data_IF_627916771642
#
_entry.id   IF_627916771642
#
_cell.length_a   1.000
_cell.length_b   1.000
_cell.length_c   1.000
_cell.angle_alpha   90.00
_cell.angle_beta   90.00
_cell.angle_gamma   90.00
#
_symmetry.space_group_name_H-M   'P 1'
#
loop_
_entity.id
_entity.type
_entity.pdbx_description
1 polymer ?
#
# COMPACT_ATOMS: atom_id res chain seq x y z
N UNK A 1 10.71 26.76 9.38
CA UNK A 1 9.12 26.83 10.25
C UNK A 1 8.67 25.52 10.66
N UNK A 2 7.99 25.85 11.86
CA UNK A 2 7.69 24.03 12.60
C UNK A 2 6.63 23.25 11.78
N UNK A 3 7.22 21.79 11.29
CA UNK A 3 6.74 21.08 10.97
C UNK A 3 6.83 19.82 11.95
N UNK A 4 5.58 19.03 11.30
CA UNK A 4 5.34 17.65 12.54
C UNK A 4 6.37 16.62 11.61
N UNK A 5 7.30 16.05 11.95
CA UNK A 5 8.31 14.78 11.46
C UNK A 5 8.06 13.80 12.50
N UNK A 6 8.27 12.37 11.88
CA UNK A 6 8.52 11.24 12.28
C UNK A 6 10.04 10.92 11.92
N UNK A 7 10.32 10.92 13.79
CA UNK A 7 11.58 10.21 13.99
C UNK A 7 11.67 8.53 14.24
N UNK A 8 12.48 8.34 13.61
CA UNK A 8 12.43 6.61 13.46
C UNK A 8 13.83 6.10 14.27
N UNK A 9 14.02 5.36 15.30
CA UNK A 9 15.21 4.85 15.61
C UNK A 9 15.40 3.62 14.97
N UNK A 10 16.46 3.25 15.66
CA UNK A 10 16.87 1.74 15.01
C UNK A 10 16.03 0.54 15.71
N UNK A 11 15.69 1.04 17.14
CA UNK A 11 16.06 0.14 18.10
C UNK A 11 14.52 0.56 18.93
N UNK A 12 13.70 0.11 19.36
CA UNK A 12 12.37 0.72 20.39
C UNK A 12 12.86 0.62 21.71
N UNK A 13 13.71 -0.04 21.69
CA UNK A 13 14.17 -0.21 23.15
C UNK A 13 15.23 1.06 23.46
N UNK A 14 15.79 1.96 22.67
CA UNK A 14 16.39 3.33 22.73
C UNK A 14 15.17 4.66 22.89
N UNK A 15 13.82 4.06 22.76
CA UNK A 15 12.77 5.48 22.66
C UNK A 15 12.89 5.99 23.94
N UNK A 16 12.68 5.29 25.15
CA UNK A 16 13.16 6.11 26.28
C UNK A 16 13.98 6.93 26.77
N UNK A 17 15.28 6.13 26.38
CA UNK A 17 16.57 7.39 26.63
C UNK A 17 16.63 8.27 25.63
N UNK A 18 15.59 8.08 24.39
CA UNK A 18 15.91 9.23 23.02
C UNK A 18 14.37 10.48 23.80
N UNK A 19 13.64 9.89 24.33
CA UNK A 19 12.76 10.80 25.17
C UNK A 19 13.46 11.60 26.29
N UNK A 20 14.38 11.28 26.97
CA UNK A 20 14.76 11.96 28.19
C UNK A 20 16.03 12.75 27.47
N UNK A 21 17.03 12.52 26.21
CA UNK A 21 17.88 13.18 25.34
C UNK A 21 16.94 14.72 24.89
N UNK A 22 15.77 14.61 24.53
CA UNK A 22 15.03 15.28 23.50
C UNK A 22 14.14 16.09 24.78
N UNK A 23 13.68 16.25 25.54
CA UNK A 23 12.76 16.60 26.42
C UNK A 23 13.29 16.81 27.54
N UNK A 24 14.45 16.67 27.88
CA UNK A 24 15.16 17.38 29.36
C UNK A 24 16.45 18.33 29.07
N UNK A 25 15.97 19.24 30.04
CA UNK A 25 17.09 20.14 29.87
C UNK A 25 18.15 19.95 30.86
N UNK A 26 19.54 19.95 29.21
CA UNK A 26 20.57 19.31 29.50
C UNK A 26 20.90 17.83 28.63
N UNK A 27 19.84 17.00 28.22
CA UNK A 27 19.82 15.96 27.41
C UNK A 27 20.49 16.39 26.12
N UNK A 28 21.49 15.45 24.88
CA UNK A 28 22.25 15.49 24.15
C UNK A 28 21.56 16.16 23.00
N UNK A 29 20.34 16.29 23.11
CA UNK A 29 19.49 16.44 21.87
C UNK A 29 18.39 17.69 22.05
N UNK A 30 18.81 17.57 23.54
CA UNK A 30 17.62 19.05 24.31
C UNK A 30 18.42 20.06 23.14
N UNK A 31 17.17 21.15 22.68
CA UNK A 31 17.17 22.37 21.75
C UNK A 31 16.95 23.44 22.73
N UNK A 32 18.41 23.97 23.41
CA UNK A 32 18.01 25.15 24.01
C UNK A 32 17.28 26.15 23.39
N UNK A 33 16.70 27.08 24.40
CA UNK A 33 15.79 28.50 24.03
C UNK A 33 14.47 27.79 23.84
N UNK A 34 14.15 26.58 23.62
CA UNK A 34 12.75 26.19 22.71
C UNK A 34 12.19 24.81 23.23
N UNK A 35 11.21 24.68 23.57
CA UNK A 35 10.37 23.75 23.84
C UNK A 35 10.37 22.92 22.98
N UNK A 36 10.83 22.09 22.95
CA UNK A 36 10.49 20.52 21.69
C UNK A 36 9.12 20.48 21.73
N UNK A 37 8.22 20.67 21.12
CA UNK A 37 7.13 20.11 20.95
C UNK A 37 6.77 18.81 20.54
N UNK A 38 6.10 17.82 21.40
CA UNK A 38 5.75 16.18 21.51
C UNK A 38 4.55 16.20 20.38
N UNK A 39 4.47 15.99 19.23
CA UNK A 39 3.01 15.90 18.85
C UNK A 39 2.33 14.27 18.60
N UNK A 40 3.60 13.52 19.20
CA UNK A 40 2.54 12.00 19.06
C UNK A 40 3.74 11.13 20.01
N UNK A 41 3.36 10.55 20.83
CA UNK A 41 4.18 9.19 21.17
C UNK A 41 3.32 7.45 20.91
N UNK A 42 3.84 6.82 20.43
CA UNK A 42 3.63 6.29 19.86
C UNK A 42 4.02 4.60 20.81
N UNK A 43 2.98 4.13 21.18
CA UNK A 43 3.77 3.27 22.27
C UNK A 43 4.42 2.05 22.10
N UNK A 44 4.09 1.96 21.02
CA UNK A 44 4.29 0.24 20.16
C UNK A 44 5.57 0.30 19.32
N UNK A 45 6.10 0.98 18.90
CA UNK A 45 6.47 1.86 17.45
C UNK A 45 7.96 2.37 17.97
N UNK A 46 8.99 2.47 17.30
CA UNK A 46 10.07 2.58 17.43
C UNK A 46 10.08 4.32 16.49
N UNK A 47 8.49 4.74 16.38
CA UNK A 47 8.74 6.06 15.32
C UNK A 47 8.21 6.98 16.91
N UNK A 48 8.29 8.42 16.63
CA UNK A 48 7.82 9.13 17.38
C UNK A 48 7.90 10.10 17.20
N UNK A 49 6.95 11.33 17.18
CA UNK A 49 6.17 12.72 16.23
C UNK A 49 7.19 14.17 17.26
N UNK A 50 7.53 14.57 16.27
CA UNK A 50 7.73 15.77 17.37
C UNK A 50 7.53 17.53 15.81
N UNK A 51 7.56 18.27 16.83
CA UNK A 51 7.20 19.55 15.76
C UNK A 51 8.91 20.11 15.56
N UNK A 52 9.56 19.98 14.68
CA UNK A 52 10.91 20.45 14.25
C UNK A 52 10.87 21.35 12.74
N UNK A 53 12.38 22.28 13.05
CA UNK A 53 12.40 23.23 11.92
C UNK A 53 13.42 21.84 10.82
N UNK A 54 13.60 22.26 9.54
CA UNK A 54 14.91 21.27 8.98
C UNK A 54 15.70 21.18 9.80
N UNK A 55 16.57 22.21 9.98
CA UNK A 55 17.68 22.18 10.62
C UNK A 55 17.53 21.26 11.64
N UNK A 56 17.02 21.57 12.81
CA UNK A 56 16.52 20.40 14.08
C UNK A 56 16.43 19.05 13.67
N UNK A 57 16.01 18.72 12.24
CA UNK A 57 15.72 17.77 12.13
C UNK A 57 17.22 17.16 11.64
N UNK A 58 18.31 17.36 10.85
CA UNK A 58 19.27 17.77 10.91
C UNK A 58 20.62 17.12 11.89
N UNK A 59 20.20 18.13 12.71
CA UNK A 59 20.73 17.94 14.37
C UNK A 59 20.40 16.40 14.96
N UNK A 60 19.09 16.09 14.80
CA UNK A 60 18.69 14.78 15.36
C UNK A 60 18.88 13.44 14.18
N UNK A 61 19.19 13.60 13.54
CA UNK A 61 19.41 12.63 12.21
C UNK A 61 21.05 12.04 12.74
N UNK A 62 22.01 13.18 13.30
CA UNK A 62 22.99 12.68 13.58
C UNK A 62 23.39 11.95 15.08
N UNK A 63 22.09 11.98 15.46
CA UNK A 63 22.08 10.63 16.44
C UNK A 63 22.32 9.30 16.62
N UNK A 64 23.22 8.49 16.77
CA UNK A 64 23.63 7.05 16.06
C UNK A 64 22.23 6.11 16.63
N UNK A 65 21.03 6.38 17.17
CA UNK A 65 20.33 5.75 17.60
C UNK A 65 19.16 6.29 16.46
N UNK A 66 19.12 7.28 15.64
CA UNK A 66 18.28 7.98 14.56
C UNK A 66 18.55 7.36 13.16
N UNK A 67 17.71 5.95 12.68
CA UNK A 67 17.45 5.62 11.55
C UNK A 67 17.20 6.18 10.48
N UNK A 68 16.26 7.45 10.76
CA UNK A 68 15.78 8.15 9.70
C UNK A 68 14.61 9.48 9.74
N UNK A 69 14.43 10.07 9.47
CA UNK A 69 13.03 11.64 9.86
C UNK A 69 12.28 11.32 8.40
N UNK A 70 10.79 11.53 8.99
CA UNK A 70 10.18 11.57 7.67
C UNK A 70 9.34 12.94 7.86
N UNK A 71 8.86 14.02 6.74
CA UNK A 71 7.92 14.99 6.95
C UNK A 71 6.56 14.19 7.02
N UNK A 72 5.75 14.50 7.88
CA UNK A 72 4.01 13.91 7.90
C UNK A 72 3.76 14.54 6.74
N UNK A 73 3.69 15.93 6.53
CA UNK A 73 2.70 16.70 5.52
C UNK A 73 3.36 16.05 4.11
N UNK A 74 4.67 15.55 4.08
CA UNK A 74 5.56 14.76 2.68
C UNK A 74 4.65 13.54 2.53
N UNK A 75 4.66 12.79 3.69
CA UNK A 75 3.63 11.34 3.36
C UNK A 75 2.49 11.31 2.90
N UNK A 76 1.65 11.88 3.39
CA UNK A 76 0.25 12.95 3.28
C UNK A 76 -0.13 13.43 1.95
N UNK A 77 0.33 14.02 1.53
CA UNK A 77 0.51 14.25 0.10
C UNK A 77 0.60 13.36 -0.61
N UNK A 78 1.96 12.37 -0.30
CA UNK A 78 2.62 11.39 -1.74
C UNK A 78 1.94 10.08 -1.96
N UNK A 79 1.22 9.80 -0.40
CA UNK A 79 0.31 8.59 -0.42
C UNK A 79 -1.03 8.45 -1.07
N UNK A 80 -0.98 7.64 -1.81
CA UNK A 80 -2.47 7.77 -3.12
C UNK A 80 -2.36 6.86 -3.42
N UNK A 81 -4.12 5.96 -4.00
CA UNK A 81 -3.83 4.71 -4.68
C UNK A 81 -3.72 5.53 -5.94
N UNK A 82 -2.95 4.36 -6.58
CA UNK A 82 -2.30 3.97 -8.08
C UNK A 82 -2.85 2.68 -9.05
N UNK A 83 -4.05 3.18 -9.63
CA UNK A 83 -4.84 2.28 -10.32
C UNK A 83 -5.10 2.75 -12.00
N UNK A 84 -5.17 2.31 -12.77
CA UNK A 84 -5.99 2.70 -14.32
C UNK A 84 -7.31 2.05 -14.16
N UNK A 85 -8.55 2.94 -15.08
CA UNK A 85 -9.70 1.75 -14.77
C UNK A 85 -8.85 1.78 -16.89
N UNK A 86 -9.32 0.62 -17.30
CA UNK A 86 -9.10 0.01 -18.44
C UNK A 86 -9.49 -0.17 -19.93
N UNK A 87 -9.45 0.53 -20.69
CA UNK A 87 -10.03 0.86 -21.61
C UNK A 87 -10.34 -0.39 -22.61
N UNK A 88 -11.40 -0.34 -23.31
CA UNK A 88 -12.28 -0.98 -24.14
C UNK A 88 -13.34 -1.89 -23.49
N UNK A 89 -14.02 -2.56 -24.57
CA UNK A 89 -14.83 -2.90 -23.97
C UNK A 89 -15.07 -4.43 -23.00
N UNK A 90 -15.43 -4.48 -21.90
CA UNK A 90 -15.41 -5.33 -21.43
C UNK A 90 -16.59 -6.72 -22.60
N UNK A 91 -16.06 -7.45 -23.01
CA UNK A 91 -16.79 -8.17 -24.02
C UNK A 91 -17.78 -9.96 -23.36
N UNK A 92 -16.75 -9.91 -21.90
CA UNK A 92 -17.20 -11.06 -21.31
C UNK A 92 -18.81 -10.19 -20.79
N UNK A 93 -19.96 -10.78 -21.78
CA UNK A 93 -21.28 -10.66 -21.61
C UNK A 93 -21.46 -11.68 -19.67
N UNK A 94 -21.59 -10.96 -19.10
CA UNK A 94 -21.80 -11.50 -17.90
C UNK A 94 -23.49 -11.56 -18.12
N UNK A 95 -23.76 -12.09 -18.99
CA UNK A 95 -24.88 -12.78 -19.55
C UNK A 95 -25.84 -13.76 -18.34
N UNK A 96 -25.29 -13.98 -17.44
CA UNK A 96 -25.97 -14.52 -16.02
C UNK A 96 -25.24 -15.73 -15.61
N UNK A 97 -24.28 -16.34 -16.23
CA UNK A 97 -23.77 -17.34 -15.32
C UNK A 97 -22.43 -16.96 -14.87
N UNK A 98 -22.87 -17.22 -13.50
CA UNK A 98 -21.45 -16.81 -12.00
C UNK A 98 -20.32 -17.84 -12.04
N UNK A 99 -20.91 -18.90 -13.25
CA UNK A 99 -19.63 -19.61 -13.65
C UNK A 99 -18.46 -19.17 -14.43
N UNK A 100 -18.10 -18.07 -14.92
CA UNK A 100 -18.09 -17.42 -15.79
C UNK A 100 -16.71 -16.84 -14.44
N UNK A 101 -15.44 -17.28 -14.91
CA UNK A 101 -14.22 -16.84 -14.41
C UNK A 101 -13.68 -15.59 -14.81
N UNK A 102 -13.04 -14.81 -14.04
CA UNK A 102 -12.02 -14.12 -14.22
C UNK A 102 -10.61 -14.38 -15.63
N UNK A 103 -10.70 -13.65 -16.67
CA UNK A 103 -9.40 -14.19 -16.47
C UNK A 103 -7.47 -14.44 -15.83
N UNK A 104 -7.73 -13.37 -14.99
CA UNK A 104 -6.35 -13.51 -13.84
C UNK A 104 -6.83 -14.28 -12.98
N UNK A 105 -7.73 -14.86 -12.62
CA UNK A 105 -7.70 -16.13 -11.83
C UNK A 105 -7.53 -17.08 -12.34
N UNK A 106 -8.15 -17.42 -13.42
CA UNK A 106 -7.73 -19.12 -14.82
C UNK A 106 -6.29 -18.36 -14.95
N UNK A 107 -5.49 -17.44 -15.29
CA UNK A 107 -4.49 -17.51 -15.80
C UNK A 107 -2.98 -17.25 -14.31
N UNK A 108 -3.69 -16.72 -13.44
CA UNK A 108 -2.60 -16.81 -12.11
C UNK A 108 -2.83 -18.76 -11.84
N UNK A 109 -3.59 -19.48 -12.13
CA UNK A 109 -3.96 -21.08 -11.59
C UNK A 109 -3.55 -21.74 -12.98
N UNK A 110 -2.97 -21.72 -13.94
CA UNK A 110 -2.36 -22.37 -15.17
C UNK A 110 -1.17 -22.03 -15.28
N UNK A 111 0.20 -23.23 -15.44
CA UNK A 111 1.03 -23.45 -15.82
C UNK A 111 1.44 -22.21 -17.20
N UNK A 112 0.73 -22.96 -18.35
CA UNK A 112 0.68 -22.55 -19.40
C UNK A 112 -0.33 -21.30 -19.91
N UNK A 113 0.28 -20.58 -20.83
CA UNK A 113 -0.92 -19.22 -21.60
C UNK A 113 -1.93 -19.87 -22.47
N UNK A 114 -2.36 -19.43 -22.38
CA UNK A 114 -3.75 -19.97 -23.58
C UNK A 114 -3.63 -18.48 -24.71
N UNK A 115 -3.54 -19.15 -25.81
CA UNK A 115 -3.87 -18.45 -27.15
C UNK A 115 -4.94 -17.58 -26.65
N UNK A 116 -6.15 -17.91 -26.64
CA UNK A 116 -7.62 -17.71 -26.25
C UNK A 116 -7.97 -16.52 -25.26
N UNK A 117 -6.84 -16.62 -24.41
CA UNK A 117 -7.09 -15.04 -23.61
C UNK A 117 -7.10 -13.79 -23.96
N UNK A 118 -6.94 -13.76 -25.21
CA UNK A 118 -6.91 -12.58 -25.75
C UNK A 118 -6.96 -11.31 -25.58
N UNK A 119 -6.54 -10.14 -26.18
CA UNK A 119 -6.02 -8.97 -25.90
C UNK A 119 -7.54 -8.60 -25.25
N UNK A 120 -8.87 -8.99 -25.45
CA UNK A 120 -10.27 -8.31 -25.20
C UNK A 120 -10.58 -8.99 -23.92
N UNK A 121 -9.97 -10.36 -23.11
CA UNK A 121 -10.64 -10.85 -22.53
C UNK A 121 -11.91 -11.59 -23.08
N UNK A 122 -11.85 -11.67 -24.35
CA UNK A 122 -13.47 -11.91 -25.03
C UNK A 122 -13.40 -13.54 -25.21
N UNK A 123 -12.77 -14.39 -24.57
CA UNK A 123 -12.75 -15.73 -25.15
C UNK A 123 -12.76 -16.69 -23.42
N UNK A 124 -12.71 -16.17 -22.98
CA UNK A 124 -12.84 -16.80 -21.65
C UNK A 124 -13.38 -18.20 -21.65
N UNK A 125 -12.46 -19.16 -22.08
CA UNK A 125 -13.18 -20.31 -22.23
C UNK A 125 -13.96 -21.00 -20.50
N UNK A 126 -14.93 -21.11 -20.14
CA UNK A 126 -15.79 -21.51 -19.10
C UNK A 126 -14.09 -23.15 -18.78
N UNK A 127 -13.67 -22.83 -17.70
CA UNK A 127 -12.94 -23.69 -17.41
C UNK A 127 -13.64 -23.65 -15.51
N UNK A 128 -13.73 -25.00 -15.42
CA UNK A 128 -13.94 -25.47 -13.95
C UNK A 128 -12.43 -24.95 -12.96
N UNK A 129 -12.54 -23.63 -12.31
CA UNK A 129 -11.25 -24.05 -11.37
C UNK A 129 -11.82 -24.43 -10.17
N UNK A 130 -10.74 -25.20 -9.68
CA UNK A 130 -11.31 -25.93 -8.48
C UNK A 130 -10.09 -25.14 -7.33
N UNK A 131 -10.26 -24.46 -6.27
CA UNK A 131 -9.73 -24.22 -5.50
C UNK A 131 -9.81 -25.08 -4.12
N UNK A 132 -9.14 -25.66 -3.68
CA UNK A 132 -9.44 -26.67 -2.52
C UNK A 132 -9.91 -25.72 -1.16
N UNK A 133 -8.85 -24.69 -1.19
CA UNK A 133 -9.02 -23.73 0.08
C UNK A 133 -9.86 -22.66 -0.10
N UNK A 134 -10.06 -21.73 0.82
CA UNK A 134 -11.27 -20.54 0.38
C UNK A 134 -10.63 -19.20 1.37
N UNK A 135 -9.55 -18.99 2.05
CA UNK A 135 -9.72 -18.02 3.18
C UNK A 135 -9.93 -18.86 4.18
N UNK A 136 -10.97 -19.36 4.57
CA UNK A 136 -11.72 -19.70 6.11
C UNK A 136 -11.10 -20.15 6.88
N UNK A 137 -11.46 -18.72 7.85
CA UNK A 137 -11.02 -19.00 9.20
C UNK A 137 -9.16 -17.53 9.10
N UNK A 138 -9.09 -16.73 7.91
CA UNK A 138 -8.23 -16.26 7.90
C UNK A 138 -9.17 -14.62 7.80
N UNK A 139 -8.42 -13.88 8.11
CA UNK A 139 -8.33 -12.15 8.15
C UNK A 139 -7.58 -11.33 7.08
N UNK A 140 -8.28 -10.87 6.10
CA UNK A 140 -8.07 -9.88 5.33
C UNK A 140 -8.11 -8.28 5.53
N UNK A 141 -6.92 -7.66 5.89
CA UNK A 141 -7.46 -6.13 5.74
C UNK A 141 -7.06 -5.38 4.32
N UNK A 142 -7.92 -5.09 3.86
CA UNK A 142 -8.27 -3.94 2.71
C UNK A 142 -7.24 -2.68 3.32
N UNK A 143 -6.41 -2.21 3.03
CA UNK A 143 -5.70 -1.04 3.34
C UNK A 143 -5.70 -0.29 2.00
N UNK A 144 -6.83 0.33 1.48
CA UNK A 144 -7.26 1.66 0.49
C UNK A 144 -8.33 2.29 1.38
N UNK A 145 -9.07 2.56 -0.28
CA UNK A 145 -10.81 3.45 0.02
C UNK A 145 -11.61 2.47 0.80
N UNK A 146 -12.85 2.78 1.10
CA UNK A 146 -13.61 2.34 1.61
C UNK A 146 -14.39 0.93 0.70
N UNK A 147 -14.60 0.30 1.30
CA UNK A 147 -15.48 -1.00 0.29
C UNK A 147 -16.91 -1.55 0.69
N UNK A 148 -17.60 -1.33 -0.29
CA UNK A 148 -19.11 -1.68 0.14
C UNK A 148 -19.56 -2.85 0.33
N UNK A 149 -20.04 -2.90 2.21
CA UNK A 149 -20.49 -4.69 2.61
C UNK A 149 -21.20 -5.13 2.65
N UNK A 150 -22.55 -4.35 1.26
CA UNK A 150 -23.34 -5.02 1.23
C UNK A 150 -23.21 -5.31 -0.45
N UNK A 151 -22.54 -5.42 -1.54
CA UNK A 151 -22.21 -5.87 -2.67
C UNK A 151 -22.39 -7.63 -2.29
N UNK A 152 -22.72 -7.89 -3.33
CA UNK A 152 -22.87 -9.11 -3.76
C UNK A 152 -21.36 -10.16 -3.56
N UNK A 153 -20.61 -9.41 -3.95
CA UNK A 153 -19.34 -9.85 -4.22
C UNK A 153 -18.43 -10.22 -2.29
N UNK A 154 -19.32 -9.53 -1.71
CA UNK A 154 -18.84 -9.47 0.00
C UNK A 154 -19.72 -10.28 0.68
N UNK A 155 -20.72 -10.69 -0.08
CA UNK A 155 -21.75 -11.51 1.28
C UNK A 155 -21.17 -12.81 1.13
N UNK A 156 -21.91 -13.32 2.33
CA UNK A 156 -21.12 -14.54 2.85
C UNK A 156 -22.00 -15.66 2.18
N UNK A 157 -23.16 -15.67 0.70
CA UNK A 157 -23.08 -16.84 0.16
C UNK A 157 -22.57 -16.40 -1.25
N UNK A 158 -21.98 -17.09 -2.51
CA UNK A 158 -22.28 -17.27 -3.40
C UNK A 158 -23.00 -16.23 -4.52
N UNK A 159 -24.24 -16.62 -3.78
CA UNK A 159 -25.92 -15.94 -4.47
C UNK A 159 -25.81 -14.44 -3.98
N UNK A 160 -24.89 -13.91 -3.42
CA UNK A 160 -25.28 -12.53 -2.79
C UNK A 160 -26.40 -12.22 -1.45
N UNK A 161 -26.57 -13.67 -0.52
CA UNK A 161 -27.22 -13.40 0.43
C UNK A 161 -26.44 -14.03 1.59
N UNK A 162 -26.92 -13.79 2.48
CA UNK A 162 -26.34 -14.53 3.90
C UNK A 162 -25.66 -13.53 4.96
N UNK A 163 -25.94 -11.78 3.92
CA UNK A 163 -25.18 -11.07 5.00
C UNK A 163 -23.55 -10.84 4.35
N UNK A 164 -22.95 -9.95 5.09
CA UNK A 164 -21.83 -9.30 4.79
C UNK A 164 -20.47 -10.20 5.24
N UNK A 165 -19.60 -10.39 4.77
CA UNK A 165 -18.08 -10.90 4.99
C UNK A 165 -17.32 -9.79 5.46
N UNK A 166 -17.73 -8.41 5.32
CA UNK A 166 -16.84 -7.22 5.91
C UNK A 166 -17.34 -6.89 6.94
N UNK A 167 -16.37 -7.04 7.66
CA UNK A 167 -16.67 -6.20 9.31
C UNK A 167 -16.43 -5.50 9.68
N UNK A 168 -17.74 -4.56 10.17
CA UNK A 168 -17.25 -2.96 10.50
C UNK A 168 -16.85 -3.12 12.00
N UNK A 169 -15.34 -3.23 12.04
CA UNK A 169 -14.72 -3.12 12.85
C UNK A 169 -14.52 -1.45 13.41
N UNK A 170 -14.60 -1.43 14.89
CA UNK A 170 -14.12 0.10 14.87
C UNK A 170 -13.22 0.48 15.35
N UNK A 171 -12.04 0.98 14.52
CA UNK A 171 -10.56 0.87 14.93
C UNK A 171 -10.34 1.95 15.80
N UNK A 172 -11.27 3.27 15.86
CA UNK A 172 -11.01 4.17 16.76
C UNK A 172 -10.99 3.62 18.11
N UNK A 173 -11.63 2.60 18.23
CA UNK A 173 -11.71 1.81 19.72
C UNK A 173 -10.59 1.36 20.22
N UNK A 174 -9.37 1.41 18.97
CA UNK A 174 -8.10 1.42 19.49
C UNK A 174 -7.15 2.42 19.89
N UNK A 175 -7.78 3.46 19.66
CA UNK A 175 -6.70 4.64 19.84
C UNK A 175 -6.23 4.79 21.33
N UNK A 176 -6.53 4.73 22.23
CA UNK A 176 -5.63 4.56 23.61
C UNK A 176 -4.55 3.81 23.44
N UNK A 177 -4.43 2.59 23.35
CA UNK A 177 -3.86 1.60 22.85
C UNK A 177 -2.80 1.92 21.67
N UNK A 178 -3.02 2.82 20.86
CA UNK A 178 -1.72 3.27 19.92
C UNK A 178 -1.16 4.30 20.02
N UNK A 179 -1.90 5.51 20.83
CA UNK A 179 -1.19 6.61 20.99
C UNK A 179 -0.95 7.27 22.30
N UNK A 180 -1.65 6.61 23.32
CA UNK A 180 -2.47 7.19 24.74
C UNK A 180 -3.25 7.76 24.85
N UNK A 181 -3.77 8.21 24.12
CA UNK A 181 -5.26 8.96 24.06
C UNK A 181 -4.26 10.61 23.36
N UNK A 182 -4.71 12.00 23.78
CA UNK A 182 -4.29 13.25 23.76
C UNK A 182 -3.18 13.33 24.25
N UNK A 183 -2.22 13.97 23.46
CA UNK A 183 -0.96 14.21 24.06
C UNK A 183 -0.35 16.06 23.99
N UNK A 184 -1.17 16.57 24.73
CA UNK A 184 -0.76 17.78 24.48
C UNK A 184 -1.79 18.78 23.62
N UNK A 185 -1.07 19.67 23.12
CA UNK A 185 -1.81 20.48 22.05
C UNK A 185 -2.60 19.47 20.77
N UNK A 186 -1.81 18.36 20.33
CA UNK A 186 -2.08 17.42 19.19
C UNK A 186 -2.64 16.35 19.56
N UNK A 187 -3.87 15.91 18.79
CA UNK A 187 -4.66 14.97 19.63
C UNK A 187 -5.06 14.19 18.13
N UNK A 188 -4.29 12.82 18.60
CA UNK A 188 -4.69 11.70 17.69
C UNK A 188 -6.19 11.18 17.84
N UNK A 189 -6.71 11.25 19.05
CA UNK A 189 -8.11 11.03 19.50
C UNK A 189 -9.05 11.15 18.84
N UNK A 190 -9.22 10.37 17.95
CA UNK A 190 -10.12 10.04 16.79
C UNK A 190 -11.72 9.33 17.82
N UNK A 191 -12.65 10.27 18.14
CA UNK A 191 -13.78 10.23 18.82
C UNK A 191 -14.44 10.14 17.86
N UNK A 192 -15.24 8.98 17.65
CA UNK A 192 -16.51 8.50 16.84
C UNK A 192 -16.50 6.88 16.48
N UNK A 193 -17.37 6.38 15.77
CA UNK A 193 -17.35 5.14 15.11
C UNK A 193 -16.07 5.21 13.66
N UNK A 194 -15.18 4.19 13.11
CA UNK A 194 -15.16 3.81 11.71
C UNK A 194 -15.88 3.17 11.20
N UNK A 195 -16.56 3.54 10.54
CA UNK A 195 -17.56 2.59 9.50
C UNK A 195 -17.17 2.34 8.13
N UNK A 196 -17.32 1.26 7.61
CA UNK A 196 -17.06 0.95 5.93
C UNK A 196 -18.38 1.84 5.86
N UNK A 197 -17.96 2.43 4.49
CA UNK A 197 -19.29 2.91 3.44
C UNK A 197 -19.50 2.32 2.32
N UNK A 198 -19.94 3.05 1.15
CA UNK A 198 -19.94 2.97 0.12
C UNK A 198 -19.12 3.35 -0.55
N UNK A 199 -17.95 3.24 -1.37
CA UNK A 199 -16.72 3.85 -1.81
C UNK A 199 -17.31 5.08 -2.99
N UNK A 200 -17.46 6.12 -2.40
CA UNK A 200 -18.01 7.25 -3.52
C UNK A 200 -16.45 8.18 -3.54
N UNK A 201 -14.93 8.15 -2.87
CA UNK A 201 -14.48 9.09 -2.71
C UNK A 201 -13.02 8.81 -3.24
N UNK A 202 -12.96 7.47 -3.74
CA UNK A 202 -11.37 6.84 -4.74
C UNK A 202 -12.13 6.54 -5.91
N UNK A 203 -13.04 6.39 -6.16
CA UNK A 203 -13.66 5.63 -7.72
C UNK A 203 -13.44 4.52 -7.59
N UNK A 204 -13.97 3.87 -6.31
CA UNK A 204 -14.71 2.94 -6.50
C UNK A 204 -13.32 1.53 -6.31
N UNK A 205 -11.62 2.01 -6.12
CA UNK A 205 -10.55 1.50 -5.84
C UNK A 205 -10.44 0.69 -4.45
N UNK A 206 -11.02 0.64 -3.75
CA UNK A 206 -11.44 -0.03 -2.06
C UNK A 206 -12.21 -1.35 -2.83
N UNK A 207 -12.97 -1.15 -3.28
CA UNK A 207 -14.12 -2.49 -3.54
C UNK A 207 -13.91 -3.15 -4.48
N UNK A 208 -13.02 -2.73 -5.52
CA UNK A 208 -12.21 -3.51 -6.70
C UNK A 208 -11.10 -4.35 -6.11
N UNK A 209 -10.55 -3.53 -4.90
CA UNK A 209 -9.15 -4.35 -4.53
C UNK A 209 -9.85 -5.60 -3.67
N UNK A 210 -10.71 -5.22 -3.08
CA UNK A 210 -11.55 -6.44 -1.87
C UNK A 210 -11.92 -7.36 -2.49
N UNK A 211 -13.08 -7.13 -4.08
CA UNK A 211 -13.63 -8.41 -4.47
C UNK A 211 -12.46 -8.97 -5.57
N UNK A 212 -11.44 -8.65 -5.61
CA UNK A 212 -10.38 -9.63 -6.35
C UNK A 212 -9.49 -10.35 -5.15
N UNK A 213 -9.33 -9.63 -3.86
CA UNK A 213 -8.79 -10.55 -2.62
C UNK A 213 -9.91 -11.57 -2.61
N UNK A 214 -11.07 -11.29 -2.20
CA UNK A 214 -12.42 -12.16 -1.63
C UNK A 214 -13.60 -12.40 -1.98
N UNK A 215 -13.54 -11.73 -2.85
CA UNK A 215 -14.68 -11.77 -3.57
C UNK A 215 -15.48 -13.25 -4.15
N UNK A 216 -16.77 -13.40 -3.71
CA UNK A 216 -17.28 -14.52 -4.17
C UNK A 216 -16.84 -15.40 -5.88
N UNK A 217 -17.25 -14.94 -6.62
CA UNK A 217 -16.95 -14.85 -8.15
C UNK A 217 -15.46 -14.33 -8.49
N UNK A 218 -14.97 -13.32 -8.31
CA UNK A 218 -14.19 -12.74 -8.45
C UNK A 218 -12.94 -12.33 -7.98
N UNK A 219 -12.87 -12.83 -6.72
CA UNK A 219 -11.96 -13.12 -6.04
C UNK A 219 -11.28 -14.86 -5.34
N UNK A 220 -10.07 -14.76 -4.58
CA UNK A 220 -9.56 -16.02 -4.10
C UNK A 220 -10.26 -16.73 -3.09
N UNK A 221 -10.24 -15.49 -1.78
CA UNK A 221 -10.24 -16.32 -0.73
C UNK A 221 -11.69 -15.89 -0.20
N UNK A 222 -12.43 -16.60 -0.67
CA UNK A 222 -14.21 -16.63 -1.05
C UNK A 222 -14.74 -16.50 0.59
N UNK A 223 -14.09 -17.16 1.52
CA UNK A 223 -14.63 -17.24 2.67
C UNK A 223 -13.91 -16.32 4.26
N UNK A 224 -12.67 -15.33 3.62
CA UNK A 224 -12.30 -14.88 4.38
C UNK A 224 -12.91 -13.61 5.06
N UNK A 225 -12.72 -13.26 6.20
CA UNK A 225 -13.48 -12.73 6.87
C UNK A 225 -12.83 -11.06 6.17
N UNK A 226 -13.29 -10.08 5.81
CA UNK A 226 -12.72 -8.73 5.02
C UNK A 226 -12.54 -7.57 6.13
N UNK A 227 -11.36 -6.96 6.28
CA UNK A 227 -11.27 -5.65 6.77
C UNK A 227 -11.37 -4.78 6.14
N UNK A 228 -11.52 -3.47 6.48
CA UNK A 228 -11.03 -2.21 5.79
C UNK A 228 -10.17 -1.17 6.86
N UNK A 229 -9.32 -0.68 6.55
CA UNK A 229 -8.60 0.80 6.96
C UNK A 229 -8.73 1.09 5.45
N UNK A 230 -9.46 2.68 5.64
CA UNK A 230 -9.30 3.66 5.01
C UNK A 230 -8.08 4.93 5.17
N UNK A 231 -6.70 4.85 4.76
CA UNK A 231 -6.16 5.82 4.74
C UNK A 231 -6.14 7.19 4.16
N UNK A 232 -7.43 7.73 3.25
CA UNK A 232 -7.61 8.24 2.32
C UNK A 232 -8.90 9.26 2.53
N UNK A 233 -8.38 10.65 1.89
CA UNK A 233 -9.83 11.39 2.03
C UNK A 233 -9.79 11.99 3.19
N UNK A 234 -11.08 13.07 3.37
CA UNK A 234 -11.76 13.92 4.01
C UNK A 234 -12.55 13.48 4.97
N UNK A 235 -12.94 12.03 4.78
CA UNK A 235 -13.90 11.22 5.15
C UNK A 235 -13.58 11.34 6.82
N UNK A 236 -14.75 11.36 7.52
CA UNK A 236 -14.30 11.44 9.53
C UNK A 236 -14.13 9.77 9.43
N UNK A 237 -14.30 8.88 9.00
CA UNK A 237 -13.91 7.18 9.13
C UNK A 237 -12.50 7.37 8.57
N UNK A 238 -11.51 7.70 7.91
CA UNK A 238 -9.95 7.82 7.67
C UNK A 238 -9.35 7.61 8.67
N UNK A 239 -8.34 6.69 8.89
CA UNK A 239 -7.34 6.89 9.47
C UNK A 239 -6.12 7.60 9.32
N UNK A 240 -5.27 7.93 9.79
CA UNK A 240 -3.96 8.35 9.54
C UNK A 240 -3.05 7.53 9.00
N UNK A 241 -2.42 7.92 8.05
CA UNK A 241 -1.61 7.01 6.60
C UNK A 241 -0.52 6.92 7.92
N UNK A 242 0.14 7.38 8.74
CA UNK A 242 1.42 7.53 9.69
C UNK A 242 1.16 6.49 10.98
N UNK A 243 -0.51 6.34 11.31
CA UNK A 243 -0.70 5.73 12.67
C UNK A 243 -1.15 4.10 11.65
N UNK A 244 -1.76 3.65 10.93
CA UNK A 244 -2.85 2.70 10.46
C UNK A 244 -1.96 1.57 10.98
N UNK A 245 -0.58 1.28 10.68
CA UNK A 245 0.06 0.35 10.95
C UNK A 245 0.41 -0.29 12.36
N UNK A 246 0.26 0.86 13.56
CA UNK A 246 -0.31 0.37 15.02
C UNK A 246 -1.22 0.29 15.40
N UNK A 247 -2.35 0.53 14.82
CA UNK A 247 -4.07 0.37 14.50
C UNK A 247 -4.05 -1.07 14.35
N UNK A 248 -3.54 -1.74 13.08
CA UNK A 248 -3.51 -3.08 13.01
C UNK A 248 -1.97 -4.26 13.99
N UNK A 249 -1.34 -3.47 14.05
CA UNK A 249 -0.35 -4.37 15.26
C UNK A 249 -1.16 -4.70 16.28
N UNK A 250 -1.88 -3.27 16.76
CA UNK A 250 -2.76 -3.66 18.32
C UNK A 250 -3.69 -4.26 18.03
N UNK A 251 -4.85 -4.26 17.08
CA UNK A 251 -5.55 -5.46 16.33
C UNK A 251 -5.49 -6.67 16.55
N UNK A 252 -3.98 -7.15 15.77
CA UNK A 252 -4.04 -8.55 15.27
C UNK A 252 -3.26 -9.14 16.49
N UNK A 253 -2.98 -8.35 17.96
CA UNK A 253 -2.15 -8.99 19.11
C UNK A 253 -3.46 -9.13 19.49
N UNK A 254 -4.72 -8.32 20.02
CA UNK A 254 -5.92 -8.11 21.19
C UNK A 254 -6.89 -8.94 20.51
N UNK A 255 -7.56 -9.14 18.91
CA UNK A 255 -7.94 -9.94 18.16
C UNK A 255 -8.95 -11.00 18.97
N UNK A 256 -10.13 -11.23 18.99
CA UNK A 256 -10.78 -12.48 19.99
C UNK A 256 -9.85 -13.67 19.04
N UNK A 257 -10.29 -14.91 20.33
CA UNK A 257 -9.51 -16.43 19.54
C UNK A 257 -10.82 -16.67 19.00
N UNK A 258 -10.49 -17.50 17.77
CA UNK A 258 -11.50 -17.86 16.63
C UNK A 258 -12.04 -18.89 17.51
N UNK A 259 -13.48 -19.28 17.93
CA UNK A 259 -14.05 -20.92 18.88
C UNK A 259 -13.68 -21.98 17.88
N UNK A 260 -13.78 -21.74 17.02
CA UNK A 260 -13.86 -22.89 15.63
C UNK A 260 -12.12 -23.31 15.76
N UNK A 261 -11.16 -22.68 15.87
CA UNK A 261 -9.52 -23.47 15.44
C UNK A 261 -9.13 -23.09 17.08
N UNK A 262 -9.11 -22.83 17.76
CA UNK A 262 -8.70 -22.33 19.38
C UNK A 262 -7.43 -21.28 19.47
N UNK A 263 -7.42 -20.58 17.91
CA UNK A 263 -6.27 -19.09 17.72
C UNK A 263 -6.83 -18.42 17.41
N UNK A 264 -5.82 -17.20 17.53
CA UNK A 264 -6.55 -15.84 16.92
C UNK A 264 -6.38 -16.75 15.03
N UNK A 265 -7.17 -15.67 13.97
CA UNK A 265 -6.68 -15.92 12.69
C UNK A 265 -5.26 -15.23 12.33
N UNK A 266 -5.07 -15.84 11.10
CA UNK A 266 -4.29 -15.38 10.27
C UNK A 266 -4.23 -13.92 10.19
N UNK A 267 -3.30 -13.02 9.83
CA UNK A 267 -3.77 -11.55 9.47
C UNK A 267 -2.83 -11.43 8.10
N UNK A 268 -3.43 -11.20 6.84
CA UNK A 268 -2.72 -11.06 5.62
C UNK A 268 -3.17 -9.05 5.40
N UNK A 269 -2.41 -8.51 4.74
CA UNK A 269 -2.98 -7.11 4.86
C UNK A 269 -2.69 -6.68 3.07
N UNK A 270 -3.26 -6.35 2.33
CA UNK A 270 -3.17 -6.04 1.22
C UNK A 270 -3.02 -4.55 1.03
N UNK A 271 -1.96 -3.91 -0.10
CA UNK A 271 -1.45 -2.48 0.37
C UNK A 271 -1.91 -2.19 -1.24
N UNK A 272 -2.95 -1.48 -1.89
CA UNK A 272 -2.90 -1.64 -3.06
C UNK A 272 -3.14 0.13 -3.76
N UNK A 273 -2.03 0.96 -3.00
CA UNK A 273 -1.12 2.03 -2.94
C UNK A 273 0.58 2.36 -3.24
N UNK A 274 0.48 3.81 -3.23
CA UNK A 274 1.94 3.65 -3.17
C UNK A 274 2.46 5.15 -2.67
N UNK A 275 3.32 5.92 -2.99
CA UNK A 275 4.05 7.24 -2.83
C UNK A 275 5.07 7.22 -3.94
N UNK A 276 4.94 8.28 -4.57
CA UNK A 276 5.81 9.07 -5.84
C UNK A 276 5.97 10.26 -5.88
N UNK A 277 6.79 10.62 -6.57
CA UNK A 277 7.43 11.94 -6.13
C UNK A 277 7.39 12.20 -7.75
N UNK A 278 6.51 13.46 -8.24
CA UNK A 278 6.39 13.22 -9.79
C UNK A 278 7.38 14.96 -10.32
N UNK A 279 8.21 14.46 -11.01
CA UNK A 279 8.55 15.19 -11.88
C UNK A 279 8.54 15.48 -13.31
N UNK A 280 8.35 16.62 -13.61
CA UNK A 280 7.53 17.10 -15.10
C UNK A 280 7.29 18.63 -14.74
N UNK A 281 6.72 19.17 -16.16
CA UNK A 281 6.53 20.81 -16.38
C UNK A 281 5.31 21.59 -15.39
N UNK A 282 4.93 20.63 -14.13
CA UNK A 282 3.79 20.61 -13.39
C UNK A 282 3.98 20.24 -12.24
N UNK A 283 5.35 19.14 -12.11
CA UNK A 283 5.97 18.57 -11.01
C UNK A 283 6.79 18.78 -9.45
N UNK A 284 7.56 18.40 -9.56
CA UNK A 284 8.45 18.63 -8.44
C UNK A 284 9.24 19.47 -9.29
N UNK A 285 9.68 21.28 -9.65
CA UNK A 285 10.14 21.85 -10.04
C UNK A 285 11.63 21.91 -9.16
N UNK A 286 12.34 22.32 -9.79
CA UNK A 286 13.65 22.76 -9.28
C UNK A 286 14.66 21.48 -8.14
N UNK A 287 14.88 20.45 -9.18
CA UNK A 287 15.77 19.78 -9.08
C UNK A 287 17.13 20.23 -9.11
N UNK A 288 18.06 20.58 -8.51
CA UNK A 288 19.13 21.18 -8.60
C UNK A 288 20.28 20.23 -8.62
N UNK A 289 20.59 18.91 -8.50
CA UNK A 289 21.69 17.94 -8.39
C UNK A 289 20.92 16.54 -8.67
N UNK A 290 21.43 15.84 -9.10
CA UNK A 290 21.94 14.69 -9.32
C UNK A 290 22.56 13.63 -9.42
N UNK A 291 22.88 12.81 -8.63
CA UNK A 291 23.70 11.84 -8.42
C UNK A 291 23.31 10.56 -9.37
N UNK A 292 24.33 10.18 -10.44
CA UNK A 292 23.68 9.23 -11.30
C UNK A 292 24.98 7.82 -11.32
N UNK A 293 24.88 6.52 -10.84
CA UNK A 293 25.62 5.48 -10.74
C UNK A 293 26.93 6.09 -10.07
N UNK A 294 27.12 7.05 -9.56
CA UNK A 294 28.13 7.55 -8.24
C UNK A 294 28.84 8.38 -8.99
N UNK A 295 28.27 9.56 -10.02
CA UNK A 295 28.68 10.64 -10.87
C UNK A 295 27.78 11.92 -10.39
N UNK A 296 28.06 12.60 -9.30
CA UNK A 296 27.41 13.84 -9.51
C UNK A 296 27.09 14.72 -10.42
N UNK A 297 26.08 15.33 -11.18
CA UNK A 297 26.08 16.53 -11.64
C UNK A 297 25.25 17.74 -11.34
N UNK A 298 25.76 18.38 -10.84
CA UNK A 298 25.27 19.99 -9.95
C UNK A 298 25.83 21.17 -10.73
N UNK A 299 24.65 21.97 -11.51
CA UNK A 299 25.31 22.49 -12.25
C UNK A 299 25.23 24.11 -11.43
N UNK A 300 24.94 23.94 -10.11
CA UNK A 300 24.50 25.38 -9.43
C UNK A 300 22.79 25.70 -9.83
N UNK A 301 22.08 25.41 -10.20
CA UNK A 301 20.96 25.89 -11.05
C UNK A 301 20.09 24.70 -10.96
N UNK A 302 18.41 24.76 -11.22
CA UNK A 302 17.46 24.07 -11.83
C UNK A 302 18.01 22.97 -13.17
N UNK A 303 17.76 21.93 -13.22
CA UNK A 303 18.61 21.16 -14.00
C UNK A 303 16.93 21.01 -15.37
N UNK A 304 17.27 21.04 -16.22
CA UNK A 304 16.47 20.86 -17.14
C UNK A 304 15.98 19.31 -17.19
N UNK A 305 15.11 19.38 -18.17
CA UNK A 305 14.26 18.07 -18.63
C UNK A 305 15.58 16.97 -19.30
N UNK A 306 15.58 17.76 -20.08
CA UNK A 306 17.16 16.64 -20.95
C UNK A 306 18.08 16.69 -19.96
N UNK A 307 18.66 17.13 -19.00
CA UNK A 307 19.53 16.49 -18.34
C UNK A 307 19.44 15.71 -17.27
N UNK A 308 17.82 16.17 -16.85
CA UNK A 308 17.49 14.80 -15.74
C UNK A 308 17.48 13.46 -16.92
N UNK A 309 16.48 13.85 -18.11
CA UNK A 309 16.25 12.06 -19.13
C UNK A 309 17.77 12.02 -19.59
N UNK A 310 19.26 12.57 -20.06
CA UNK A 310 20.03 11.97 -19.79
C UNK A 310 20.50 11.02 -18.66
N UNK A 311 20.01 11.34 -17.60
CA UNK A 311 20.37 10.45 -16.36
C UNK A 311 19.03 9.68 -15.84
N UNK A 312 18.52 8.80 -17.20
CA UNK A 312 17.32 7.51 -16.42
C UNK A 312 16.37 8.57 -16.10
N UNK A 313 16.04 10.07 -15.59
CA UNK A 313 14.64 10.36 -15.45
C UNK A 313 14.40 10.80 -16.80
N UNK A 314 13.39 9.42 -17.25
CA UNK A 314 12.83 10.03 -18.94
C UNK A 314 11.50 10.84 -18.22
N UNK A 315 10.93 12.27 -18.79
CA UNK A 315 9.42 12.38 -19.20
C UNK A 315 9.93 12.09 -20.50
N UNK A 316 8.23 11.87 -20.94
CA UNK A 316 8.66 11.40 -22.75
C UNK A 316 7.58 12.84 -23.33
N UNK A 317 7.44 13.88 -22.57
CA UNK A 317 6.83 15.06 -23.06
C UNK A 317 6.71 16.39 -21.95
N UNK A 318 6.42 17.21 -22.51
CA UNK A 318 6.32 18.04 -21.84
C UNK A 318 4.76 18.27 -20.45
N UNK A 319 3.84 17.64 -21.32
CA UNK A 319 2.71 17.26 -20.26
C UNK A 319 2.65 15.83 -19.23
N UNK A 320 3.79 15.58 -19.51
CA UNK A 320 3.91 14.02 -18.88
C UNK A 320 4.91 14.13 -17.60
N UNK A 321 4.10 13.89 -16.16
CA UNK A 321 4.68 13.79 -15.08
C UNK A 321 5.00 12.52 -15.21
N UNK A 322 6.10 12.00 -14.46
CA UNK A 322 6.93 11.38 -14.45
C UNK A 322 6.96 11.06 -12.76
N UNK A 323 6.17 9.67 -12.72
CA UNK A 323 6.74 9.41 -10.94
C UNK A 323 7.64 8.74 -10.49
N UNK A 324 7.97 8.79 -9.47
CA UNK A 324 9.50 8.22 -9.06
C UNK A 324 9.21 7.59 -7.96
N UNK A 325 9.17 6.42 -7.41
CA UNK A 325 8.78 5.68 -6.46
C UNK A 325 9.52 6.10 -5.26
N UNK A 326 8.84 6.59 -4.42
CA UNK A 326 9.54 7.04 -2.78
C UNK A 326 9.33 6.51 -1.79
N UNK A 327 9.99 6.09 -0.87
CA UNK A 327 10.62 5.13 0.38
C UNK A 327 10.71 5.98 1.39
N UNK A 328 9.87 5.56 2.26
CA UNK A 328 10.06 6.49 3.72
C UNK A 328 10.23 5.72 4.74
N UNK A 329 11.73 6.04 5.94
CA UNK A 329 12.05 4.89 6.44
C UNK A 329 10.48 4.74 7.58
N UNK A 330 9.81 5.79 7.70
CA UNK A 330 9.18 5.52 9.03
C UNK A 330 8.27 4.32 8.55
N UNK A 331 7.20 4.22 7.39
CA UNK A 331 6.53 4.09 7.09
C UNK A 331 7.56 2.07 6.78
N UNK A 332 8.76 2.13 6.22
CA UNK A 332 9.66 0.82 6.21
C UNK A 332 9.78 0.19 7.33
N UNK A 333 9.81 1.16 8.67
CA UNK A 333 10.17 0.90 9.60
C UNK A 333 8.56 -0.33 10.75
N UNK A 334 7.81 0.46 10.11
CA UNK A 334 6.16 0.26 11.06
C UNK A 334 5.81 -1.32 9.82
N UNK A 335 6.00 -1.25 9.06
CA UNK A 335 5.65 -2.53 8.38
C UNK A 335 6.45 -3.95 8.80
N UNK A 336 7.90 -3.40 8.71
CA UNK A 336 8.82 -4.40 9.54
C UNK A 336 8.19 -4.63 11.16
N UNK A 337 7.86 -3.97 11.59
CA UNK A 337 6.95 -4.10 12.89
C UNK A 337 6.71 -5.07 12.79
N UNK A 338 5.27 -4.55 12.30
CA UNK A 338 4.46 -5.84 11.49
C UNK A 338 4.49 -7.03 11.35
N UNK A 339 5.45 -6.92 10.22
CA UNK A 339 5.86 -8.38 10.04
C UNK A 339 6.29 -9.38 11.37
N UNK A 340 7.27 -8.20 12.22
CA UNK A 340 7.32 -9.14 13.34
C UNK A 340 7.00 -9.36 14.16
N UNK A 341 5.91 -9.18 14.58
CA UNK A 341 4.63 -9.12 15.58
C UNK A 341 3.76 -10.73 14.61
N UNK A 342 3.80 -11.08 13.36
CA UNK A 342 3.00 -11.99 12.46
C UNK A 342 2.28 -11.27 11.31
N UNK A 343 1.80 -10.37 11.54
CA UNK A 343 0.81 -9.54 10.04
C UNK A 343 2.41 -9.92 8.75
N UNK A 344 1.20 -10.97 7.76
CA UNK A 344 1.89 -10.88 6.36
C UNK A 344 1.19 -9.78 5.49
N UNK A 345 2.19 -9.16 4.35
CA UNK A 345 1.91 -7.80 3.79
C UNK A 345 2.19 -8.32 2.14
N UNK A 346 1.14 -8.00 1.90
CA UNK A 346 1.31 -7.91 0.14
C UNK A 346 1.25 -6.47 -0.14
N UNK A 347 1.62 -6.11 -1.39
CA UNK A 347 1.77 -4.62 -1.61
C UNK A 347 2.01 -4.56 -3.30
N UNK A 348 1.15 -3.72 -3.86
CA UNK A 348 1.91 -3.42 -5.51
C UNK A 348 2.23 -2.56 -5.53
N UNK A 349 3.74 -3.01 -6.66
CA UNK A 349 4.76 -2.76 -6.26
C UNK A 349 4.70 -0.99 -7.22
N UNK A 350 3.98 -0.69 -7.82
CA UNK A 350 3.69 0.99 -8.10
C UNK A 350 3.41 0.62 -9.87
N UNK A 351 3.16 1.49 -10.18
CA UNK A 351 2.63 2.02 -12.21
C UNK A 351 3.35 2.92 -12.73
N UNK A 352 4.23 3.32 -12.10
CA UNK A 352 5.35 4.21 -12.89
C UNK A 352 6.34 4.13 -14.05
N UNK A 353 6.37 2.73 -14.21
CA UNK A 353 6.99 2.17 -15.54
C UNK A 353 8.63 1.96 -15.02
N UNK A 354 8.74 2.06 -13.63
CA UNK A 354 10.06 2.65 -12.69
C UNK A 354 11.35 0.96 -12.63
N UNK A 355 12.33 1.25 -12.57
CA UNK A 355 13.03 0.16 -12.06
C UNK A 355 13.29 0.67 -10.29
N UNK A 356 13.06 -0.55 -9.62
CA UNK A 356 13.15 -0.93 -8.25
C UNK A 356 14.56 -1.42 -7.97
N UNK A 357 15.25 -1.13 -6.98
CA UNK A 357 16.11 -2.38 -7.06
C UNK A 357 16.83 -2.45 -5.52
N UNK A 358 17.60 -3.65 -5.22
CA UNK A 358 17.86 -3.68 -4.04
C UNK A 358 19.61 -2.98 -4.12
N UNK A 359 19.78 -2.83 -2.78
CA UNK A 359 21.32 -2.63 -2.07
C UNK A 359 22.51 -2.68 -2.91
N UNK A 360 22.53 -4.05 -3.67
CA UNK A 360 23.69 -4.54 -4.82
C UNK A 360 23.46 -4.01 -5.99
N UNK A 361 22.44 -3.34 -6.36
CA UNK A 361 22.53 -2.81 -7.72
C UNK A 361 23.16 -1.43 -7.54
N UNK A 362 23.86 -1.59 -9.07
CA UNK A 362 25.08 -0.02 -9.11
C UNK A 362 23.13 1.31 -9.03
N UNK A 363 22.12 1.17 -9.65
CA UNK A 363 20.92 2.37 -9.74
C UNK A 363 20.77 2.54 -7.78
N UNK A 364 21.07 1.52 -7.25
CA UNK A 364 20.32 1.28 -5.69
C UNK A 364 20.66 3.01 -5.20
N UNK A 365 22.14 3.78 -5.37
CA UNK A 365 22.50 4.79 -4.93
C UNK A 365 22.12 5.96 -5.66
N UNK A 366 21.36 6.08 -7.32
CA UNK A 366 21.02 7.20 -7.19
C UNK A 366 20.27 8.13 -6.86
N UNK A 367 20.32 9.26 -6.74
CA UNK A 367 19.40 10.19 -6.08
C UNK A 367 19.27 12.02 -6.58
N UNK A 368 18.46 12.52 -6.39
CA UNK A 368 18.41 13.67 -6.65
C UNK A 368 18.01 14.54 -5.49
N UNK A 369 18.95 16.10 -5.46
CA UNK A 369 18.51 17.14 -4.37
C UNK A 369 17.32 17.98 -4.95
N UNK A 370 16.91 18.60 -4.20
CA UNK A 370 15.53 19.97 -4.61
C UNK A 370 15.42 21.24 -4.02
N UNK A 371 15.70 21.96 -4.39
CA UNK A 371 15.98 23.67 -4.53
C UNK A 371 17.12 23.37 -3.45
N UNK A 372 17.40 24.61 -2.29
CA UNK A 372 18.61 24.69 -1.48
C UNK A 372 18.89 23.47 -0.64
N UNK A 373 17.69 22.35 -0.42
CA UNK A 373 17.94 21.33 0.25
C UNK A 373 18.95 20.16 0.04
N UNK A 374 20.07 20.11 0.63
CA UNK A 374 20.78 18.59 0.69
C UNK A 374 20.55 17.29 1.04
N UNK A 375 19.19 17.06 1.01
CA UNK A 375 18.29 16.14 1.36
C UNK A 375 18.96 15.04 0.31
N UNK A 376 18.73 13.92 -0.12
CA UNK A 376 19.19 13.05 -1.32
C UNK A 376 17.98 12.33 -1.26
N UNK A 377 16.54 12.36 -2.63
CA UNK A 377 15.33 11.92 -2.98
C UNK A 377 16.30 10.62 -3.81
N UNK A 378 16.30 9.44 -3.00
CA UNK A 378 16.71 8.26 -3.92
C UNK A 378 15.76 8.30 -4.66
N UNK A 379 16.03 7.63 -5.58
CA UNK A 379 15.98 7.45 -7.08
C UNK A 379 15.09 5.82 -7.12
N UNK A 380 16.06 5.04 -6.89
CA UNK A 380 15.67 3.65 -7.34
C UNK A 380 15.01 2.61 -6.22
N UNK A 381 15.35 3.38 -5.40
CA UNK A 381 14.78 2.89 -3.77
C UNK A 381 13.35 2.18 -3.27
N UNK A 382 12.64 3.02 -3.86
CA UNK A 382 11.01 2.72 -3.73
C UNK A 382 10.33 1.56 -4.86
N UNK A 383 9.43 1.24 -3.55
CA UNK A 383 8.56 0.60 -4.29
C UNK A 383 7.08 1.02 -4.61
N UNK A 384 5.79 0.87 -4.77
CA UNK A 384 4.36 1.42 -4.80
C UNK A 384 4.50 1.75 -3.11
N UNK A 385 4.23 0.92 -2.49
CA UNK A 385 3.62 1.12 -1.47
C UNK A 385 4.51 1.21 -0.10
N UNK A 386 6.00 1.05 -0.43
CA UNK A 386 7.35 0.90 0.51
C UNK A 386 7.79 -0.21 0.26
N UNK A 387 9.15 0.01 0.29
CA UNK A 387 10.17 -0.96 0.87
C UNK A 387 11.55 -0.40 -0.01
N UNK A 388 12.71 -1.04 0.46
CA UNK A 388 13.53 -1.54 0.01
C UNK A 388 14.32 -1.84 1.78
N UNK A 389 13.27 -1.77 2.72
CA UNK A 389 14.18 -2.37 4.64
C UNK A 389 13.01 -3.02 4.59
N UNK A 390 11.90 -3.32 4.80
CA UNK A 390 10.77 -4.53 4.84
C UNK A 390 10.60 -5.76 3.87
N UNK A 391 10.88 -6.81 4.46
CA UNK A 391 10.45 -7.81 3.58
C UNK A 391 9.03 -7.87 2.79
N UNK A 392 8.19 -7.21 2.01
CA UNK A 392 7.43 -7.37 1.87
C UNK A 392 6.81 -8.19 0.34
N UNK A 393 5.86 -8.78 0.44
CA UNK A 393 6.07 -8.92 -1.38
C UNK A 393 5.21 -8.03 -2.04
N UNK A 394 5.87 -7.61 -3.03
CA UNK A 394 5.48 -6.57 -3.76
C UNK A 394 5.91 -7.26 -5.08
N UNK A 395 3.92 -6.77 -5.64
CA UNK A 395 3.61 -7.39 -6.65
C UNK A 395 3.86 -6.71 -8.10
N UNK A 396 4.08 -6.63 -9.27
CA UNK A 396 4.02 -6.10 -10.28
C UNK A 396 3.15 -7.07 -11.46
N UNK A 397 2.74 -6.15 -12.07
CA UNK A 397 1.77 -6.32 -13.13
C UNK A 397 2.45 -7.18 -14.34
N UNK A 398 1.56 -8.60 -14.76
CA UNK A 398 1.34 -8.86 -16.28
C UNK A 398 0.24 -8.31 -16.97
N UNK A 399 0.46 -7.97 -18.34
CA UNK A 399 -0.44 -7.79 -19.30
C UNK A 399 -0.95 -8.71 -19.77
N UNK A 400 -2.45 -8.60 -20.09
CA UNK A 400 -3.37 -9.48 -20.89
C UNK A 400 -3.35 -9.65 -22.13
N UNK A 401 -1.87 -9.71 -22.85
CA UNK A 401 -1.70 -9.84 -24.07
C UNK A 401 -1.19 -11.83 -23.86
N UNK A 402 -0.79 -12.09 -25.32
CA UNK A 402 -1.01 -13.67 -25.52
C UNK A 402 1.18 -13.43 -25.21
N UNK A 403 1.93 -12.69 -25.29
CA UNK A 403 2.82 -12.81 -24.66
C UNK A 403 3.66 -13.18 -23.19
N UNK A 404 2.20 -12.45 -22.27
CA UNK A 404 2.39 -12.53 -21.05
C UNK A 404 3.43 -11.14 -20.77
N UNK A 405 4.13 -10.52 -21.18
CA UNK A 405 4.64 -9.34 -20.95
C UNK A 405 4.10 -8.65 -19.47
N UNK A 406 5.10 -7.80 -19.11
CA UNK A 406 5.11 -7.04 -17.90
C UNK A 406 3.96 -6.01 -18.65
N UNK A 407 3.43 -5.76 -17.78
CA UNK A 407 2.04 -4.16 -18.23
C UNK A 407 2.86 -3.24 -18.38
N UNK A 408 2.99 -2.49 -19.34
CA UNK A 408 3.52 -1.12 -19.25
C UNK A 408 4.08 -0.59 -18.19
N UNK A 409 2.88 -0.25 -17.45
CA UNK A 409 2.78 1.08 -16.41
C UNK A 409 3.76 0.21 -15.11
N UNK A 410 3.74 -1.20 -15.10
CA UNK A 410 4.54 -2.14 -14.09
C UNK A 410 5.54 -1.46 -13.61
N UNK A 411 5.89 -0.99 -12.24
CA UNK A 411 7.32 -1.15 -12.10
C UNK A 411 8.11 -2.58 -12.14
N UNK A 412 9.52 -2.83 -12.22
CA UNK A 412 10.06 -3.45 -12.40
C UNK A 412 11.36 -3.19 -11.35
N UNK A 413 12.59 -4.57 -12.13
CA UNK A 413 13.49 -4.70 -11.16
C UNK A 413 13.81 -5.65 -9.70
N UNK A 414 14.89 -5.71 -8.95
CA UNK A 414 14.84 -6.54 -7.91
C UNK A 414 13.89 -6.44 -6.79
N UNK A 415 13.75 -5.64 -6.67
CA UNK A 415 12.44 -5.29 -5.51
C UNK A 415 11.00 -5.66 -5.56
N UNK A 416 10.55 -6.24 -7.32
CA UNK A 416 9.28 -6.67 -7.32
C UNK A 416 9.59 -8.38 -7.17
N UNK A 417 9.18 -8.91 -6.29
CA UNK A 417 9.09 -10.23 -6.13
C UNK A 417 8.50 -11.32 -6.94
N UNK A 418 6.97 -10.62 -7.26
CA UNK A 418 6.40 -11.58 -8.00
C UNK A 418 5.69 -11.22 -9.33
N UNK A 419 5.01 -11.60 -10.07
CA UNK A 419 4.20 -11.02 -11.17
C UNK A 419 3.00 -11.84 -10.83
N UNK A 420 1.67 -10.65 -11.36
CA UNK A 420 0.98 -11.38 -11.38
C UNK A 420 -0.37 -11.04 -12.22
N UNK A 421 -1.91 -11.44 -12.80
CA UNK A 421 -2.38 -11.07 -13.88
C UNK A 421 -3.00 -9.44 -13.41
N UNK A 422 -2.64 -8.25 -13.69
CA UNK A 422 -2.91 -6.68 -13.10
C UNK A 422 -3.93 -5.49 -14.58
N UNK A 423 -3.89 -6.58 -15.68
CA UNK A 423 -4.76 -5.65 -16.51
C UNK A 423 -5.86 -6.50 -17.04
N UNK A 424 -7.04 -5.66 -17.18
CA UNK A 424 -8.35 -5.91 -17.63
C UNK A 424 -8.54 -6.59 -16.44
N UNK A 425 -8.67 -6.75 -15.12
CA UNK A 425 -9.20 -7.47 -13.78
C UNK A 425 -10.52 -6.75 -13.92
N UNK A 426 -11.46 -7.75 -13.31
CA UNK A 426 -12.59 -7.77 -13.53
C UNK A 426 -12.69 -7.59 -11.95
N UNK A 427 -13.56 -6.91 -11.12
CA UNK A 427 -14.11 -6.89 -9.72
C UNK A 427 -15.19 -6.20 -9.30
N UNK A 428 -15.64 -6.29 -8.06
CA UNK A 428 -16.71 -5.39 -7.45
C UNK A 428 -16.32 -3.64 -7.92
N UNK A 429 -17.68 -2.63 -7.94
CA UNK A 429 -17.43 -1.41 -7.50
C UNK A 429 -18.91 -1.23 -7.37
N UNK A 430 -18.66 0.07 -6.83
CA UNK A 430 -19.68 1.09 -6.69
C UNK A 430 -20.20 1.49 -7.52
N UNK A 431 -19.86 1.82 -8.63
CA UNK A 431 -20.77 2.76 -9.56
C UNK A 431 -19.62 2.75 -10.87
N UNK A 432 -20.38 2.98 -12.41
CA UNK A 432 -19.61 2.93 -13.21
C UNK A 432 -19.05 1.97 -13.89
N UNK A 433 -19.81 0.35 -13.54
CA UNK A 433 -19.89 -0.79 -14.35
C UNK A 433 -20.61 -1.45 -14.76
N UNK A 434 -20.84 -3.16 -15.48
CA UNK A 434 -21.68 -3.34 -15.79
C UNK A 434 -22.66 -3.78 -14.46
N UNK A 435 -24.04 -4.30 -14.46
CA UNK A 435 -24.56 -4.72 -13.49
C UNK A 435 -24.57 -6.06 -13.09
N UNK A 436 -24.36 -6.34 -11.91
CA UNK A 436 -24.08 -7.28 -11.14
C UNK A 436 -25.71 -8.30 -11.48
N UNK A 437 -25.36 -9.17 -12.04
CA UNK A 437 -26.59 -10.47 -12.14
C UNK A 437 -27.01 -10.94 -10.79
N UNK A 438 -26.71 -11.21 -9.79
CA UNK A 438 -27.46 -11.12 -8.40
C UNK A 438 -28.08 -9.94 -8.13
N UNK A 439 -27.83 -8.76 -7.91
CA UNK A 439 -27.95 -8.02 -7.58
C UNK A 439 -27.87 -6.45 -8.46
N UNK A 440 -28.60 -6.19 -9.27
CA UNK A 440 -28.37 -4.95 -10.54
C UNK A 440 -28.28 -3.94 -9.83
N UNK A 441 -28.55 -3.30 -8.57
CA UNK A 441 -28.29 -2.03 -8.06
C UNK A 441 -26.32 -2.39 -7.77
N UNK A 442 -25.61 -2.74 -8.25
CA UNK A 442 -24.24 -2.90 -7.61
C UNK A 442 -23.33 -3.69 -8.96
N UNK A 443 -22.36 -3.46 -8.98
CA UNK A 443 -21.95 -3.57 -10.15
C UNK A 443 -20.38 -4.16 -10.24
N UNK A 444 -19.81 -4.49 -11.56
CA UNK A 444 -18.36 -5.31 -11.69
C UNK A 444 -17.66 -4.08 -12.57
N UNK A 445 -16.67 -4.00 -12.63
CA UNK A 445 -15.87 -3.17 -13.67
C UNK A 445 -14.50 -3.71 -13.65
N UNK A 446 -13.76 -3.52 -14.73
CA UNK A 446 -12.43 -4.25 -15.23
C UNK A 446 -11.59 -2.78 -14.95
N UNK A 447 -10.45 -3.10 -13.88
CA UNK A 447 -9.80 -2.04 -13.97
C UNK A 447 -8.21 -2.60 -14.34
N UNK A 448 -7.20 -1.90 -14.35
CA UNK A 448 -5.86 -2.36 -14.65
C UNK A 448 -4.76 -1.56 -13.70
N UNK A 449 -3.85 -2.13 -13.37
CA UNK A 449 -2.86 -1.65 -12.55
C UNK A 449 -2.39 -2.84 -11.78
N UNK A 450 -0.94 -2.24 -11.22
CA UNK A 450 -0.59 -3.34 -9.94
C UNK A 450 -1.27 -3.40 -8.53
N UNK A 451 -2.53 -2.77 -7.92
CA UNK A 451 -3.21 -2.72 -7.39
C UNK A 451 -4.23 -3.41 -7.96
N UNK A 452 -4.12 -4.16 -9.00
CA UNK A 452 -5.27 -5.72 -9.20
C UNK A 452 -4.45 -6.09 -9.73
N UNK A 453 -2.83 -6.69 -9.60
CA UNK A 453 -2.23 -7.60 -9.17
C UNK A 453 -1.94 -8.08 -8.00
N UNK A 454 -1.74 -6.93 -7.01
CA UNK A 454 -1.53 -7.20 -5.58
C UNK A 454 -2.68 -8.29 -5.15
N UNK A 455 -3.73 -7.90 -5.39
CA UNK A 455 -4.59 -8.20 -4.37
C UNK A 455 -5.00 -9.83 -5.03
N UNK A 456 -4.65 -10.22 -6.01
CA UNK A 456 -4.19 -11.48 -6.26
C UNK A 456 -3.57 -12.67 -5.79
N UNK A 457 -2.30 -11.85 -5.51
CA UNK A 457 -1.29 -12.61 -4.59
C UNK A 457 -1.94 -12.89 -3.37
N UNK A 458 -2.24 -11.37 -2.74
CA UNK A 458 -2.78 -11.42 -1.12
C UNK A 458 -4.18 -13.08 -1.18
N UNK A 459 -4.88 -12.72 -1.97
CA UNK A 459 -6.11 -13.86 -1.81
C UNK A 459 -5.32 -14.92 -2.10
N UNK A 460 -4.25 -15.26 -3.08
CA UNK A 460 -3.27 -16.58 -2.88
C UNK A 460 -3.03 -17.11 -1.14
N UNK A 461 -2.37 -16.03 -0.86
CA UNK A 461 -1.16 -16.00 0.49
C UNK A 461 -2.68 -15.86 1.84
N UNK A 462 -3.56 -15.71 1.60
CA UNK A 462 -4.71 -16.17 2.37
C UNK A 462 -5.53 -17.63 2.02
N UNK A 463 -5.43 -18.12 1.10
CA UNK A 463 -5.84 -19.69 0.66
C UNK A 463 -4.77 -20.39 1.47
N UNK A 464 -3.81 -20.26 1.18
CA UNK A 464 -2.61 -20.51 1.69
C UNK A 464 -2.18 -20.46 3.15
N UNK A 465 -2.82 -19.39 4.06
CA UNK A 465 -2.46 -19.18 5.41
C UNK A 465 -3.44 -20.20 6.02
N UNK A 466 -4.70 -20.32 5.20
CA UNK A 466 -5.90 -21.50 6.07
C UNK A 466 -5.11 -23.46 6.01
N UNK A 467 -4.56 -23.14 5.24
CA UNK A 467 -3.62 -24.87 5.08
C UNK A 467 -2.38 -24.53 6.36
N UNK A 468 -2.03 -23.40 6.16
CA UNK A 468 -0.46 -23.11 6.99
C UNK A 468 -0.86 -21.91 7.99
N UNK A 469 -1.45 -22.15 9.19
CA UNK A 469 -1.92 -20.55 10.25
C UNK A 469 -0.60 -20.22 10.48
N UNK A 470 0.52 -21.02 10.69
CA UNK A 470 1.60 -20.15 11.30
C UNK A 470 2.46 -19.68 10.10
N UNK A 471 2.50 -19.38 8.97
CA UNK A 471 2.96 -19.51 7.44
C UNK A 471 3.32 -17.63 7.86
N UNK A 472 4.51 -17.52 8.10
CA UNK A 472 5.22 -16.54 7.91
C UNK A 472 5.67 -15.91 6.92
N UNK A 473 6.09 -14.36 6.35
CA UNK A 473 6.31 -13.64 5.65
C UNK A 473 7.24 -13.97 4.48
N UNK A 474 7.86 -14.84 5.26
CA UNK A 474 9.10 -14.78 4.25
C UNK A 474 8.74 -16.53 3.52
N UNK A 475 8.13 -17.57 4.14
CA UNK A 475 7.29 -18.59 3.66
C UNK A 475 6.52 -18.35 2.71
N UNK A 476 5.24 -17.22 2.95
CA UNK A 476 4.71 -16.96 2.19
C UNK A 476 4.94 -16.54 0.44
#
# INVERSE_FOLDING_TARGET
MLNEWIVTLHRKEDLQSFYEDMETPGGNLFIPDRAVEVANRRLISRNTHYMLTDDEVELIKSDDRVMGADSVALIDLLTRPQYTIANGDFDKSWGGDASDLNWGLLRNSEETNRSNWGANGTSLVSTDLTITASGKNIDVIIVDGHINPAHPEMAVNADGSGGSRVQQFNWFSLTNAVSGGSNGTYTYDRAGSYTNVADEDDNNHGCHVAGTVAGNTQGWARDANVYNISPYGSNPSSLSSSLMWDYMRVWHATKAINPETGRRNPTITNNSYGSSLTIGENGIANVTAINYRGVLFDPGRDLTQAELQARGCYAPSSNVQMGIPYSFTSRNADMQDAIDDGIIIVASAGNDSWKTVNSSDQDYNNYYNIGASTFNYWLNRGTGSGAGYAPIINVGATSNDTQEDKAPFSNCGSQVDIFAAGEAIQSSVHSGGLADVRNGSYQLSKYQGTSMSGPQVAGVVAILAESWPNITQTEA
#
